data_IF_825874655792
#
_entry.id   IF_825874655792
#
_cell.length_a   1.000
_cell.length_b   1.000
_cell.length_c   1.000
_cell.angle_alpha   90.00
_cell.angle_beta   90.00
_cell.angle_gamma   90.00
#
_symmetry.space_group_name_H-M   'P 1'
#
loop_
_entity.id
_entity.type
_entity.pdbx_description
1 polymer ?
#
# COMPACT_ATOMS: atom_id res chain seq x y z
N UNK A 1 21.35 -12.45 6.07
CA UNK A 1 20.96 -11.17 5.37
C UNK A 1 19.15 -11.31 5.17
N UNK A 2 18.86 -9.92 5.47
CA UNK A 2 17.41 -8.92 5.72
C UNK A 2 17.35 -8.61 4.02
N UNK A 3 16.17 -8.58 3.97
CA UNK A 3 15.02 -7.66 2.53
C UNK A 3 14.18 -7.07 3.49
N UNK A 4 13.87 -5.93 2.51
CA UNK A 4 12.83 -4.77 2.89
C UNK A 4 12.18 -5.24 1.62
N UNK A 5 10.59 -5.76 1.85
CA UNK A 5 10.14 -5.59 0.94
C UNK A 5 8.63 -4.44 0.52
N UNK A 6 8.82 -3.46 -0.51
CA UNK A 6 7.83 -2.38 -0.49
C UNK A 6 6.76 -2.25 -1.25
N UNK A 7 6.05 -1.54 -1.18
CA UNK A 7 4.79 -1.19 -2.67
C UNK A 7 3.93 -2.10 -2.41
N UNK A 8 3.80 -2.85 -1.01
CA UNK A 8 2.23 -3.38 -0.81
C UNK A 8 2.45 -4.84 -1.11
N UNK A 9 1.08 -5.60 -0.85
CA UNK A 9 0.87 -6.60 -1.41
C UNK A 9 0.36 -7.16 -2.97
N UNK A 10 1.08 -7.78 -3.57
CA UNK A 10 1.30 -8.29 -4.99
C UNK A 10 1.38 -9.50 -5.12
N UNK A 11 0.88 -10.06 -6.09
CA UNK A 11 1.22 -11.85 -6.44
C UNK A 11 2.89 -11.85 -6.90
N UNK A 12 3.78 -10.60 -7.61
CA UNK A 12 5.29 -10.31 -7.30
C UNK A 12 6.09 -10.59 -6.19
N UNK A 13 5.60 -9.17 -4.96
CA UNK A 13 6.06 -9.10 -4.16
C UNK A 13 5.85 -10.68 -3.14
N UNK A 14 4.59 -11.05 -3.21
CA UNK A 14 4.86 -12.09 -2.37
C UNK A 14 5.49 -13.54 -2.69
N UNK A 15 5.38 -13.87 -4.24
CA UNK A 15 6.15 -14.49 -4.59
C UNK A 15 7.78 -14.30 -4.24
N UNK A 16 8.34 -13.47 -4.18
CA UNK A 16 9.38 -12.76 -3.90
C UNK A 16 10.14 -13.29 -2.22
N UNK A 17 8.93 -12.67 -1.30
CA UNK A 17 9.02 -12.86 -0.16
C UNK A 17 9.53 -14.51 -0.14
N UNK A 18 8.52 -15.55 -0.98
CA UNK A 18 8.86 -16.62 -0.74
C UNK A 18 9.76 -17.55 -1.18
N UNK A 19 10.18 -16.81 -2.16
CA UNK A 19 11.59 -17.10 -2.64
C UNK A 19 12.86 -16.50 -1.67
N UNK A 20 12.93 -15.28 -1.24
CA UNK A 20 13.96 -15.29 -0.43
C UNK A 20 14.30 -15.62 1.05
N UNK A 21 12.76 -16.11 1.34
CA UNK A 21 12.64 -16.86 2.83
C UNK A 21 13.31 -18.30 2.44
N UNK A 22 13.26 -18.99 1.06
CA UNK A 22 13.51 -20.56 0.40
C UNK A 22 15.42 -20.11 0.44
N UNK A 23 15.80 -19.26 0.15
CA UNK A 23 17.15 -18.42 0.05
C UNK A 23 17.38 -17.93 1.50
N UNK A 24 17.26 -18.33 2.37
CA UNK A 24 17.44 -18.64 3.68
C UNK A 24 17.41 -16.88 4.32
N UNK A 25 16.76 -15.63 4.00
CA UNK A 25 17.37 -14.57 4.19
C UNK A 25 15.94 -14.29 4.72
N UNK A 26 16.27 -13.39 5.87
CA UNK A 26 14.87 -12.50 6.77
C UNK A 26 14.52 -11.92 6.10
N UNK A 27 12.63 -11.64 5.49
CA UNK A 27 12.04 -10.54 4.96
C UNK A 27 11.25 -10.03 5.99
N UNK A 28 11.34 -8.51 5.57
CA UNK A 28 10.44 -7.85 6.61
C UNK A 28 9.64 -7.35 5.33
N UNK A 29 8.41 -7.28 5.19
CA UNK A 29 7.17 -6.67 4.61
C UNK A 29 6.69 -5.66 4.61
N UNK A 30 6.44 -4.29 4.35
CA UNK A 30 5.45 -3.30 4.44
C UNK A 30 4.26 -3.50 3.54
N UNK A 31 3.49 -3.21 4.28
CA UNK A 31 1.59 -3.12 3.92
C UNK A 31 1.44 -2.07 4.48
N UNK A 32 -0.02 -1.13 4.06
CA UNK A 32 -0.48 -0.23 4.43
C UNK A 32 -2.05 -0.55 4.32
N UNK A 33 -2.42 -1.46 3.55
CA UNK A 33 -3.89 -1.57 2.82
C UNK A 33 -4.56 -2.68 4.17
N UNK A 34 -5.16 -2.50 3.96
CA UNK A 34 -6.97 -3.29 4.42
C UNK A 34 -7.27 -4.64 3.32
N UNK A 35 -7.24 -5.85 3.30
CA UNK A 35 -8.01 -6.46 2.49
C UNK A 35 -6.81 -7.42 1.81
N UNK A 36 -5.34 -6.68 1.82
CA UNK A 36 -4.09 -7.58 1.10
C UNK A 36 -4.12 -8.80 1.94
N UNK A 37 -3.88 -10.23 1.08
CA UNK A 37 -4.17 -11.55 1.22
C UNK A 37 -2.76 -12.03 0.81
N UNK A 38 -2.26 -12.67 2.00
CA UNK A 38 -0.79 -13.07 1.95
C UNK A 38 -1.08 -14.42 1.94
N UNK A 39 -0.14 -15.78 1.44
CA UNK A 39 -0.18 -17.12 1.63
C UNK A 39 -0.26 -17.56 3.32
N UNK A 40 -1.04 -18.45 3.48
CA UNK A 40 -0.42 -18.63 5.69
C UNK A 40 0.93 -19.19 5.46
N UNK A 41 1.05 -20.10 4.47
CA UNK A 41 2.85 -20.44 4.47
C UNK A 41 3.84 -19.18 5.08
N UNK A 42 3.49 -18.27 4.20
CA UNK A 42 4.51 -16.66 4.36
C UNK A 42 4.26 -16.49 6.03
N UNK A 43 3.16 -16.36 6.20
CA UNK A 43 2.88 -15.62 7.44
C UNK A 43 2.90 -15.95 8.67
N UNK A 44 3.36 -17.57 8.59
CA UNK A 44 3.86 -18.17 9.69
C UNK A 44 5.01 -18.62 9.71
N UNK A 45 6.02 -18.18 8.79
CA UNK A 45 7.35 -18.34 8.19
C UNK A 45 8.52 -17.50 9.42
N UNK A 46 9.04 -18.49 9.83
CA UNK A 46 9.85 -17.72 11.15
C UNK A 46 10.48 -16.16 10.67
N UNK A 47 11.25 -16.41 9.38
CA UNK A 47 12.01 -15.45 9.13
C UNK A 47 11.16 -14.43 8.07
N UNK A 48 9.59 -14.53 8.21
CA UNK A 48 9.01 -13.30 7.97
C UNK A 48 8.31 -12.15 8.75
N UNK A 49 8.50 -11.13 9.00
CA UNK A 49 7.64 -10.75 8.83
C UNK A 49 6.90 -9.21 8.80
N UNK A 50 5.95 -9.28 8.68
CA UNK A 50 4.71 -7.92 8.63
C UNK A 50 4.83 -7.19 8.85
N UNK A 51 5.37 -5.81 8.34
CA UNK A 51 5.29 -4.57 9.08
C UNK A 51 3.55 -3.99 8.68
N UNK A 52 2.95 -3.58 9.21
CA UNK A 52 2.22 -2.49 8.95
C UNK A 52 2.49 -1.35 8.98
N UNK A 53 2.94 -0.42 7.87
CA UNK A 53 4.01 0.66 7.67
C UNK A 53 4.13 1.30 6.14
N UNK A 54 3.43 2.94 6.27
CA UNK A 54 3.46 3.89 5.34
C UNK A 54 5.01 3.52 4.66
N UNK A 55 4.58 3.73 2.58
CA UNK A 55 5.83 4.18 2.44
C UNK A 55 6.87 5.02 2.52
N UNK A 56 5.44 6.27 2.77
CA UNK A 56 5.83 7.31 2.81
C UNK A 56 6.39 7.94 4.42
N UNK A 57 6.67 7.14 5.31
CA UNK A 57 6.99 7.57 6.32
C UNK A 57 8.59 7.22 6.87
N UNK A 58 8.99 8.54 6.41
CA UNK A 58 10.88 7.96 6.00
C UNK A 58 11.62 7.80 7.09
N UNK A 59 11.33 8.29 8.34
CA UNK A 59 11.95 7.66 10.04
C UNK A 59 12.04 6.67 10.11
N UNK A 60 10.53 6.13 10.18
CA UNK A 60 9.96 4.62 10.38
C UNK A 60 10.77 3.80 9.47
N UNK A 61 10.80 4.06 8.29
CA UNK A 61 11.60 3.13 7.39
C UNK A 61 12.87 3.15 7.87
N UNK A 62 13.80 4.31 7.95
CA UNK A 62 14.93 4.45 8.28
C UNK A 62 15.33 3.66 9.89
N UNK A 63 14.88 3.76 10.45
CA UNK A 63 14.48 3.06 11.89
C UNK A 63 14.79 1.10 11.61
N UNK A 64 13.93 0.98 10.73
CA UNK A 64 13.11 -0.13 10.41
C UNK A 64 14.85 -0.75 9.54
N UNK A 65 15.36 -0.30 8.50
CA UNK A 65 16.35 -0.79 8.09
C UNK A 65 17.56 -0.81 9.21
N UNK A 66 17.84 0.10 9.13
CA UNK A 66 18.90 0.27 10.35
C UNK A 66 19.11 -1.39 11.78
N UNK A 67 17.62 -1.45 12.20
CA UNK A 67 16.97 -1.99 13.51
C UNK A 67 17.30 -3.71 12.66
N UNK A 68 17.07 -3.60 11.56
CA UNK A 68 16.83 -5.15 11.34
C UNK A 68 17.88 -5.50 10.23
N UNK A 69 18.82 -4.48 10.27
CA UNK A 69 19.71 -4.82 9.06
C UNK A 69 19.62 -4.91 7.93
N UNK A 70 19.12 -4.70 7.20
CA UNK A 70 18.30 -4.81 5.89
C UNK A 70 19.65 -4.13 4.93
N UNK A 71 19.58 -5.17 4.05
CA UNK A 71 20.73 -5.16 2.54
C UNK A 71 20.01 -4.88 1.62
N UNK A 72 19.67 -5.29 1.13
CA UNK A 72 18.19 -4.70 0.32
C UNK A 72 17.05 -4.47 0.12
N UNK A 73 16.68 -3.54 -0.61
CA UNK A 73 14.98 -3.00 -0.81
C UNK A 73 14.97 -3.81 -1.80
N UNK A 74 13.53 -4.58 -2.01
CA UNK A 74 12.98 -4.70 -3.17
C UNK A 74 11.96 -3.53 -3.37
N UNK A 75 11.61 -2.86 -4.13
CA UNK A 75 9.97 -1.89 -4.23
C UNK A 75 9.58 -2.27 -5.48
N UNK A 76 8.04 -2.78 -4.98
CA UNK A 76 7.17 -3.24 -5.86
C UNK A 76 5.54 -2.13 -6.08
N UNK A 77 6.06 -1.20 -5.39
CA UNK A 77 4.99 -0.33 -4.97
C UNK A 77 4.14 -0.25 -6.83
N UNK A 78 4.92 -0.57 -7.86
CA UNK A 78 4.42 -0.40 -9.44
C UNK A 78 3.74 -1.57 -9.66
N UNK A 79 3.46 -2.79 -9.21
CA UNK A 79 2.72 -4.11 -8.88
C UNK A 79 1.47 -4.29 -8.60
N UNK A 80 0.86 -3.11 -7.70
CA UNK A 80 0.06 -2.89 -6.97
C UNK A 80 -1.48 -2.05 -7.57
N UNK A 81 -2.35 -2.55 -7.51
CA UNK A 81 -3.60 -2.25 -8.52
C UNK A 81 -3.88 -0.96 -7.68
N UNK A 82 -3.41 -0.33 -6.90
CA UNK A 82 -3.13 1.83 -6.56
C UNK A 82 -2.80 2.28 -7.79
N UNK A 83 -2.02 1.90 -8.35
CA UNK A 83 -1.39 2.70 -9.83
C UNK A 83 -2.61 2.45 -10.76
N UNK A 84 -3.84 1.91 -10.74
CA UNK A 84 -4.40 1.80 -11.71
C UNK A 84 -5.77 2.81 -10.91
N UNK A 85 -5.95 3.02 -9.77
CA UNK A 85 -7.25 3.43 -9.20
C UNK A 85 -7.68 4.89 -9.54
N UNK A 86 -6.78 5.79 -9.07
CA UNK A 86 -6.60 6.94 -9.38
C UNK A 86 -5.72 7.65 -9.99
N UNK A 87 -5.39 8.23 -10.72
CA UNK A 87 -4.02 9.17 -11.18
C UNK A 87 -3.50 10.04 -9.84
N UNK A 88 -4.04 10.72 -9.86
CA UNK A 88 -3.71 11.90 -8.76
C UNK A 88 -2.85 11.51 -7.68
N UNK A 89 -3.99 10.33 -6.33
CA UNK A 89 -3.47 9.89 -5.37
C UNK A 89 -2.51 8.57 -5.72
N UNK A 90 -2.63 7.61 -6.72
CA UNK A 90 -1.56 7.29 -7.28
C UNK A 90 0.11 7.71 -7.37
N UNK A 91 -0.18 8.87 -8.24
CA UNK A 91 1.10 9.26 -8.30
C UNK A 91 1.44 10.07 -6.88
N UNK A 92 0.61 10.70 -6.14
CA UNK A 92 1.29 11.42 -4.66
C UNK A 92 1.87 9.53 -3.74
N UNK A 93 1.66 9.01 -4.13
CA UNK A 93 1.32 7.76 -3.02
C UNK A 93 3.13 7.09 -3.47
N UNK A 94 3.14 7.18 -5.35
CA UNK A 94 4.43 6.37 -5.57
C UNK A 94 5.30 7.06 -5.44
N UNK A 95 5.20 8.63 -6.07
CA UNK A 95 5.92 9.47 -6.24
C UNK A 95 7.00 9.94 -4.79
N UNK A 96 5.97 10.00 -3.84
CA UNK A 96 6.31 10.60 -2.20
C UNK A 96 6.82 9.16 -1.72
N UNK A 97 5.85 8.01 -1.82
CA UNK A 97 6.41 6.59 -0.99
C UNK A 97 7.69 6.08 -1.80
N UNK A 98 8.63 6.67 -2.97
CA UNK A 98 9.77 6.01 -3.70
C UNK A 98 11.01 7.44 -3.25
N UNK A 99 10.54 7.90 -2.72
CA UNK A 99 11.64 9.15 -2.33
C UNK A 99 11.69 9.28 -0.61
N UNK A 100 10.56 8.86 0.05
CA UNK A 100 10.68 8.63 1.34
C UNK A 100 11.63 6.90 1.39
N UNK A 101 11.51 6.35 0.56
CA UNK A 101 11.95 4.80 0.95
C UNK A 101 13.65 5.36 0.48
N UNK A 102 13.85 6.11 -0.72
CA UNK A 102 15.30 6.64 -1.05
C UNK A 102 15.97 7.53 -0.22
N UNK A 103 15.27 8.65 0.52
CA UNK A 103 16.19 9.73 1.53
C UNK A 103 15.96 8.84 2.87
N UNK A 104 15.07 7.32 3.30
CA UNK A 104 15.63 6.39 4.46
C UNK A 104 16.59 5.69 4.39
N UNK A 105 16.87 5.34 3.33
CA UNK A 105 18.10 4.51 2.60
C UNK A 105 19.31 5.21 2.37
N UNK A 106 19.22 6.23 2.17
CA UNK A 106 20.17 7.51 2.16
C UNK A 106 21.19 8.01 3.53
N UNK A 107 20.08 7.98 4.22
CA UNK A 107 19.74 9.00 5.92
C UNK A 107 20.54 7.72 6.53
N UNK A 108 20.26 6.46 6.28
CA UNK A 108 20.93 5.26 7.11
C UNK A 108 22.34 5.16 7.34
N UNK A 109 22.67 4.59 8.39
CA UNK A 109 24.26 4.20 8.53
C UNK A 109 24.78 3.80 7.72
N UNK A 110 24.45 2.65 6.84
CA UNK A 110 24.57 1.41 5.85
C UNK A 110 23.68 1.30 5.00
N UNK A 111 23.53 2.07 4.07
CA UNK A 111 22.69 2.32 3.06
C UNK A 111 22.69 1.26 2.37
N UNK A 112 21.58 0.58 2.39
CA UNK A 112 20.83 -0.89 1.39
C UNK A 112 21.13 -0.78 -0.13
N UNK A 113 21.23 -1.77 -0.86
CA UNK A 113 21.07 -1.96 -2.31
C UNK A 113 19.29 -1.49 -2.70
N UNK A 114 19.27 -1.20 -3.73
CA UNK A 114 17.61 -1.22 -4.02
C UNK A 114 17.60 -2.16 -5.73
N UNK A 115 16.60 -2.64 -5.78
CA UNK A 115 15.98 -3.27 -6.48
C UNK A 115 14.23 -2.78 -6.91
N UNK A 116 14.32 -1.50 -8.04
CA UNK A 116 13.07 -0.97 -8.48
C UNK A 116 12.64 -2.18 -9.35
N UNK A 117 11.15 -2.28 -9.28
CA UNK A 117 10.47 -3.54 -9.38
C UNK A 117 9.62 -2.48 -11.09
N UNK A 118 9.68 -1.91 -12.07
CA UNK A 118 8.86 -1.80 -13.15
C UNK A 118 8.14 -2.67 -13.75
N UNK A 119 7.79 -1.58 -15.04
CA UNK A 119 6.95 -2.64 -15.89
C UNK A 119 7.28 -2.06 -17.22
N UNK A 120 6.91 -3.10 -18.32
CA UNK A 120 6.94 -2.78 -19.75
C UNK A 120 5.98 -1.39 -20.41
N UNK A 121 5.33 -0.74 -19.55
CA UNK A 121 4.02 0.26 -20.02
C UNK A 121 4.86 1.19 -20.24
N UNK A 122 6.21 1.78 -19.40
CA UNK A 122 7.28 2.79 -19.69
C UNK A 122 7.58 3.08 -21.50
N UNK A 123 7.57 1.53 -22.04
CA UNK A 123 7.85 2.17 -23.16
C UNK A 123 6.76 2.38 -24.11
N UNK A 124 5.39 2.57 -23.47
CA UNK A 124 4.38 2.83 -24.49
C UNK A 124 4.78 2.51 -26.12
N UNK A 125 4.71 3.07 -27.32
CA UNK A 125 4.79 2.59 -28.42
C UNK A 125 6.00 2.43 -28.55
N UNK A 126 7.17 2.74 -28.44
CA UNK A 126 8.37 2.24 -28.49
C UNK A 126 9.07 1.19 -28.56
N UNK A 127 10.00 -0.03 -29.63
CA UNK A 127 10.91 -0.93 -29.24
C UNK A 127 11.24 -0.69 -27.49
N UNK A 128 11.04 -2.40 -27.54
CA UNK A 128 10.92 -2.21 -25.58
C UNK A 128 12.47 -2.99 -25.41
N UNK A 129 13.25 -2.14 -25.73
CA UNK A 129 14.67 -2.51 -25.67
C UNK A 129 15.17 -1.27 -24.30
N UNK A 130 15.96 -1.31 -23.66
CA UNK A 130 16.63 -0.97 -22.32
C UNK A 130 17.30 0.46 -22.58
N UNK A 131 17.40 0.31 -23.97
CA UNK A 131 18.35 2.03 -24.12
C UNK A 131 17.39 2.94 -25.16
N UNK A 132 15.98 2.42 -25.33
CA UNK A 132 15.12 3.09 -26.12
C UNK A 132 14.88 4.36 -24.94
N UNK A 133 14.40 5.28 -25.86
CA UNK A 133 13.59 6.71 -25.31
C UNK A 133 12.06 6.48 -25.17
N UNK A 134 12.09 6.66 -23.37
CA UNK A 134 10.67 6.10 -22.86
C UNK A 134 8.86 6.82 -23.32
N UNK A 135 8.13 6.60 -23.77
CA UNK A 135 7.20 7.52 -24.26
C UNK A 135 5.51 6.29 -23.67
N UNK A 136 5.57 6.51 -22.40
CA UNK A 136 4.49 6.10 -21.64
C UNK A 136 2.73 6.76 -22.22
N UNK A 137 1.95 5.74 -22.84
CA UNK A 137 0.87 6.52 -23.14
C UNK A 137 -0.42 5.85 -22.47
N UNK A 138 -0.21 5.58 -21.02
CA UNK A 138 -0.77 5.38 -20.04
C UNK A 138 -0.59 5.95 -18.64
N UNK A 139 -1.54 6.42 -17.89
CA UNK A 139 -0.75 6.82 -16.31
C UNK A 139 0.05 5.99 -15.67
N UNK A 140 -0.28 4.49 -16.23
CA UNK A 140 0.60 3.36 -14.88
C UNK A 140 2.47 3.76 -16.03
N UNK A 141 2.53 3.83 -16.96
CA UNK A 141 3.67 3.50 -17.58
C UNK A 141 4.26 5.43 -17.03
N UNK A 142 3.63 6.15 -17.50
CA UNK A 142 4.28 7.20 -16.86
C UNK A 142 4.25 7.66 -15.24
N UNK A 143 3.62 7.19 -14.36
CA UNK A 143 3.85 6.57 -13.11
C UNK A 143 5.39 5.80 -12.78
N UNK A 144 5.30 4.75 -13.44
CA UNK A 144 6.69 3.89 -13.66
C UNK A 144 7.49 4.35 -14.04
N UNK A 145 7.96 5.64 -15.23
CA UNK A 145 8.91 6.14 -15.93
C UNK A 145 9.30 7.50 -14.96
N UNK A 146 8.41 7.98 -14.18
CA UNK A 146 8.66 9.07 -13.14
C UNK A 146 9.17 8.11 -11.79
N UNK A 147 8.77 7.53 -11.23
CA UNK A 147 9.68 6.47 -10.10
C UNK A 147 10.96 6.13 -10.85
N UNK A 148 11.28 5.48 -11.97
CA UNK A 148 12.47 5.36 -12.68
C UNK A 148 14.02 6.36 -12.58
N UNK A 149 12.76 7.63 -13.19
CA UNK A 149 13.66 8.65 -13.55
C UNK A 149 14.03 9.14 -11.94
N UNK A 150 13.61 9.22 -10.96
CA UNK A 150 13.78 9.66 -9.43
C UNK A 150 14.27 8.57 -8.71
N UNK A 151 14.50 7.44 -9.39
CA UNK A 151 15.49 6.32 -8.68
C UNK A 151 16.87 6.73 -9.43
N UNK A 152 17.22 6.99 -10.57
CA UNK A 152 17.85 6.95 -11.38
C UNK A 152 18.85 8.36 -10.85
N UNK A 153 17.97 9.59 -10.31
CA UNK A 153 18.26 10.59 -9.98
C UNK A 153 19.48 10.49 -8.56
N UNK A 154 18.74 9.55 -7.46
CA UNK A 154 19.20 9.09 -6.71
C UNK A 154 20.89 8.38 -6.85
N UNK A 155 20.60 7.21 -7.49
CA UNK A 155 21.85 6.48 -7.98
C UNK A 155 22.99 7.42 -7.98
N UNK A 156 22.65 8.17 -9.06
CA UNK A 156 23.76 9.13 -9.52
C UNK A 156 24.27 10.09 -8.63
N UNK A 157 23.08 10.87 -7.99
CA UNK A 157 23.63 11.74 -6.87
C UNK A 157 24.12 11.49 -5.94
N UNK A 158 24.03 10.56 -5.25
CA UNK A 158 24.27 9.72 -3.68
C UNK A 158 24.89 8.48 -3.36
N UNK A 159 24.97 7.88 -4.92
CA UNK A 159 25.95 6.55 -5.55
C UNK A 159 25.33 5.64 -4.67
N UNK A 160 23.82 5.41 -4.12
CA UNK A 160 22.77 4.25 -3.86
C UNK A 160 22.86 3.18 -4.47
N UNK A 161 23.48 2.17 -4.44
CA UNK A 161 23.15 0.73 -5.32
C UNK A 161 22.29 0.51 -5.73
N UNK A 162 21.42 0.73 -6.58
CA UNK A 162 20.16 0.20 -7.53
C UNK A 162 20.57 -0.01 -8.78
N UNK A 163 19.20 -1.29 -8.95
CA UNK A 163 19.33 -2.13 -10.24
C UNK A 163 17.38 -1.41 -10.30
N UNK A 164 17.42 -1.06 -11.53
CA UNK A 164 16.09 -1.51 -12.43
C UNK A 164 15.66 -2.83 -13.17
N UNK A 165 14.78 -3.70 -12.47
CA UNK A 165 14.16 -5.12 -13.26
C UNK A 165 12.52 -4.30 -14.11
N UNK A 166 12.56 -4.53 -15.31
CA UNK A 166 11.08 -4.19 -16.31
C UNK A 166 10.64 -5.27 -16.47
N UNK A 167 9.16 -5.94 -15.91
CA UNK A 167 8.69 -7.06 -16.28
C UNK A 167 7.75 -6.80 -17.21
N UNK A 168 7.13 -7.80 -17.76
CA UNK A 168 6.15 -7.49 -18.38
C UNK A 168 4.84 -7.32 -17.80
N UNK A 169 3.89 -7.24 -18.49
CA UNK A 169 2.34 -6.63 -18.07
C UNK A 169 1.89 -7.85 -17.36
N UNK A 170 2.00 -9.18 -18.28
CA UNK A 170 0.96 -10.59 -18.02
C UNK A 170 2.35 -11.32 -17.34
N UNK A 171 2.14 -11.59 -15.92
CA UNK A 171 2.77 -12.43 -15.54
C UNK A 171 1.75 -13.59 -14.70
N UNK A 172 1.79 -14.57 -14.81
CA UNK A 172 1.23 -16.28 -14.67
C UNK A 172 2.23 -17.30 -13.93
N UNK A 173 1.21 -17.43 -13.29
CA UNK A 173 1.57 -18.78 -12.20
C UNK A 173 0.67 -20.12 -12.61
N UNK A 174 -0.01 -20.07 -13.53
CA UNK A 174 -0.26 -21.19 -14.15
C UNK A 174 -1.22 -20.98 -15.01
N UNK A 175 -1.30 -22.62 -15.69
CA UNK A 175 -1.77 -23.00 -17.36
C UNK A 175 -3.03 -22.43 -17.28
N UNK A 176 -3.99 -22.50 -16.40
CA UNK A 176 -4.98 -22.05 -16.36
C UNK A 176 -5.32 -20.52 -16.52
N UNK A 177 -4.39 -19.78 -15.42
CA UNK A 177 -4.12 -18.26 -15.94
C UNK A 177 -3.45 -18.05 -17.06
N UNK A 178 -2.52 -18.74 -17.94
CA UNK A 178 -2.14 -18.21 -19.27
C UNK A 178 -3.20 -18.96 -20.46
N UNK A 179 -3.79 -19.81 -20.11
CA UNK A 179 -5.52 -20.08 -21.12
C UNK A 179 -5.94 -19.42 -20.76
N UNK A 180 -6.78 -18.66 -19.73
CA UNK A 180 -7.46 -17.21 -20.08
C UNK A 180 -7.22 -16.11 -20.24
N UNK A 181 -5.78 -15.47 -20.59
CA UNK A 181 -5.15 -14.47 -20.71
C UNK A 181 -4.94 -14.48 -22.76
N UNK A 182 -4.96 -15.87 -23.13
CA UNK A 182 -4.59 -16.31 -24.27
C UNK A 182 -6.43 -16.82 -25.06
N UNK A 183 -7.13 -16.88 -24.47
CA UNK A 183 -8.89 -16.02 -25.03
C UNK A 183 -9.22 -15.06 -24.85
N UNK A 184 -9.07 -13.96 -23.41
CA UNK A 184 -9.38 -13.12 -23.52
C UNK A 184 -8.85 -11.59 -23.83
N UNK A 185 -7.03 -11.97 -24.45
CA UNK A 185 -6.47 -10.89 -25.12
C UNK A 185 -5.63 -11.34 -26.17
N UNK A 186 -6.05 -11.28 -27.56
CA UNK A 186 -5.01 -11.05 -28.80
C UNK A 186 -4.13 -10.11 -28.53
N UNK A 187 -3.98 -9.29 -27.45
CA UNK A 187 -2.55 -8.11 -27.66
C UNK A 187 -1.66 -8.39 -26.68
N UNK A 188 -1.59 -9.09 -25.97
CA UNK A 188 -0.71 -9.39 -24.96
C UNK A 188 0.61 -10.40 -25.43
N UNK A 189 1.55 -9.84 -25.85
CA UNK A 189 2.88 -10.80 -26.69
C UNK A 189 3.92 -10.89 -26.13
N UNK A 190 3.74 -9.86 -24.26
CA UNK A 190 5.15 -10.53 -23.28
C UNK A 190 4.43 -11.29 -21.96
N UNK A 191 4.55 -12.26 -22.06
CA UNK A 191 4.01 -13.28 -21.03
C UNK A 191 5.21 -13.51 -19.90
N UNK A 192 5.39 -13.70 -19.28
CA UNK A 192 6.80 -14.42 -18.26
C UNK A 192 5.47 -15.00 -16.87
N UNK A 193 6.33 -16.22 -16.88
CA UNK A 193 6.27 -17.12 -15.12
C UNK A 193 6.40 -15.98 -14.16
N UNK A 194 5.24 -16.15 -13.36
CA UNK A 194 6.02 -15.26 -11.70
C UNK A 194 6.93 -15.92 -11.09
N UNK A 195 7.24 -17.63 -11.47
CA UNK A 195 8.84 -17.69 -10.70
C UNK A 195 9.76 -17.30 -11.47
N UNK A 196 9.78 -17.00 -13.18
CA UNK A 196 10.89 -16.39 -13.67
C UNK A 196 11.12 -15.34 -13.39
N UNK A 197 10.15 -14.48 -13.15
CA UNK A 197 10.61 -12.87 -13.15
C UNK A 197 10.77 -12.65 -11.71
N UNK A 198 10.42 -13.27 -10.55
CA UNK A 198 11.13 -13.05 -9.30
C UNK A 198 12.84 -13.73 -9.40
N UNK A 199 12.87 -14.96 -9.72
CA UNK A 199 14.36 -15.45 -10.30
C UNK A 199 15.31 -14.14 -11.02
N UNK A 200 14.63 -13.50 -12.35
CA UNK A 200 14.82 -12.48 -12.51
C UNK A 200 15.33 -11.16 -12.45
N UNK A 201 14.48 -10.92 -11.25
CA UNK A 201 14.74 -9.74 -9.89
C UNK A 201 15.99 -10.12 -9.15
N UNK A 202 15.81 -11.46 -8.58
CA UNK A 202 17.09 -12.17 -7.92
C UNK A 202 18.53 -12.15 -8.41
N UNK A 203 18.03 -12.29 -9.38
CA UNK A 203 19.53 -12.33 -10.85
C UNK A 203 20.72 -11.15 -11.21
N UNK A 204 19.47 -9.93 -10.77
CA UNK A 204 19.97 -8.75 -10.84
C UNK A 204 20.35 -8.31 -9.94
N UNK A 205 19.63 -8.48 -8.71
CA UNK A 205 20.02 -8.02 -6.99
C UNK A 205 21.38 -7.78 -7.08
N UNK A 206 22.21 -8.70 -7.33
CA UNK A 206 23.88 -8.59 -7.39
C UNK A 206 24.45 -7.59 -7.99
N UNK A 207 23.70 -7.01 -9.03
CA UNK A 207 24.17 -6.26 -9.69
C UNK A 207 23.95 -4.75 -9.94
N UNK A 208 23.19 -4.30 -8.75
CA UNK A 208 23.12 -3.28 -7.90
C UNK A 208 24.35 -2.22 -7.93
N UNK A 209 25.18 -2.95 -7.33
CA UNK A 209 26.53 -2.56 -6.68
C UNK A 209 27.65 -2.63 -8.08
N UNK A 210 27.10 -2.85 -9.00
CA UNK A 210 28.21 -2.60 -10.28
C UNK A 210 28.62 -0.77 -10.32
N UNK A 211 29.32 -0.36 -11.29
CA UNK A 211 29.81 0.62 -11.33
C UNK A 211 28.97 1.63 -12.41
N UNK A 212 27.98 1.16 -12.66
CA UNK A 212 27.12 1.71 -13.45
C UNK A 212 25.70 1.68 -12.44
N UNK A 213 25.49 3.42 -12.35
CA UNK A 213 24.25 3.98 -11.43
C UNK A 213 22.44 3.22 -12.09
N UNK A 214 22.00 2.90 -11.50
CA UNK A 214 20.66 2.17 -11.86
C UNK A 214 19.83 1.59 -13.04
N UNK A 215 21.36 0.54 -13.45
CA UNK A 215 20.87 -0.19 -14.69
C UNK A 215 19.71 -1.15 -14.56
N UNK A 216 19.10 -0.69 -15.70
CA UNK A 216 17.90 -1.16 -16.76
C UNK A 216 17.99 -2.43 -16.60
N UNK A 217 17.22 -3.53 -16.57
CA UNK A 217 17.01 -5.00 -17.17
C UNK A 217 15.79 -5.27 -17.79
N UNK A 218 15.42 -5.41 -19.03
CA UNK A 218 14.30 -5.99 -19.27
C UNK A 218 14.62 -8.11 -18.51
N UNK A 219 13.76 -8.20 -17.99
CA UNK A 219 13.20 -9.67 -17.58
C UNK A 219 12.07 -10.17 -17.86
N UNK A 220 11.88 -10.87 -19.33
CA UNK A 220 10.88 -11.23 -20.06
C UNK A 220 11.14 -12.41 -20.53
N UNK A 221 10.20 -13.06 -21.11
CA UNK A 221 10.38 -14.37 -22.29
C UNK A 221 10.32 -13.83 -23.90
N UNK A 222 11.18 -14.08 -24.28
CA UNK A 222 11.37 -13.58 -25.81
C UNK A 222 10.76 -14.75 -26.61
N UNK A 223 10.10 -15.18 -26.30
CA UNK A 223 9.54 -16.69 -27.03
C UNK A 223 8.34 -16.08 -27.65
N UNK A 224 8.60 -15.62 -28.96
CA UNK A 224 7.52 -14.97 -29.61
C UNK A 224 5.94 -16.36 -29.50
N UNK A 225 4.81 -14.98 -28.61
CA UNK A 225 3.50 -15.77 -28.84
C UNK A 225 2.83 -15.46 -29.63
N UNK A 226 2.27 -16.10 -30.93
CA UNK A 226 1.74 -15.65 -31.86
C UNK A 226 2.51 -14.54 -33.00
N UNK A 227 2.94 -15.00 -33.77
CA UNK A 227 3.38 -13.86 -35.27
C UNK A 227 1.86 -14.06 -35.86
N UNK A 228 1.11 -12.97 -35.47
CA UNK A 228 0.60 -12.29 -37.02
C UNK A 228 1.44 -10.85 -37.49
N UNK A 229 1.72 -11.21 -37.97
CA UNK A 229 3.11 -10.28 -39.07
C UNK A 229 2.47 -9.13 -38.49
N UNK A 230 3.45 -7.98 -37.91
CA UNK A 230 3.39 -6.49 -37.74
C UNK A 230 4.11 -5.66 -36.79
N UNK A 231 4.21 -6.14 -35.53
CA UNK A 231 4.60 -5.02 -34.51
C UNK A 231 5.36 -5.36 -33.55
N UNK A 232 6.77 -4.73 -33.86
CA UNK A 232 8.16 -4.92 -32.80
C UNK A 232 8.04 -4.62 -31.68
N UNK A 233 7.19 -5.50 -31.09
CA UNK A 233 6.88 -5.18 -29.60
C UNK A 233 7.29 -6.47 -28.91
N UNK A 234 7.94 -7.31 -28.82
CA UNK A 234 8.87 -7.97 -28.15
C UNK A 234 9.87 -7.41 -27.10
N UNK A 235 9.75 -7.82 -25.80
CA UNK A 235 10.92 -6.97 -24.58
C UNK A 235 12.00 -8.11 -24.86
N UNK A 236 13.20 -7.01 -25.24
CA UNK A 236 14.52 -7.92 -25.45
C UNK A 236 14.83 -7.59 -24.10
N UNK A 237 15.80 -9.31 -23.95
CA UNK A 237 16.15 -9.66 -22.87
C UNK A 237 17.76 -10.09 -23.09
N UNK A 238 18.55 -9.53 -24.09
CA UNK A 238 19.73 -9.99 -24.21
C UNK A 238 20.72 -9.53 -23.28
N UNK A 239 20.31 -8.37 -22.35
CA UNK A 239 21.09 -7.98 -21.58
C UNK A 239 21.30 -8.73 -20.50
N UNK A 240 19.97 -9.19 -19.81
CA UNK A 240 20.31 -10.39 -18.81
C UNK A 240 20.27 -11.32 -18.73
N UNK A 241 20.46 -11.86 -19.98
CA UNK A 241 20.18 -13.29 -20.31
C UNK A 241 22.60 -13.34 -20.43
N UNK A 242 23.21 -12.35 -21.30
CA UNK A 242 24.34 -11.97 -21.32
C UNK A 242 25.02 -11.60 -19.75
N UNK A 243 24.39 -10.50 -18.99
CA UNK A 243 25.13 -10.06 -17.32
C UNK A 243 24.72 -11.60 -16.34
N UNK A 244 23.88 -12.00 -16.65
CA UNK A 244 23.56 -13.26 -15.62
C UNK A 244 22.98 -14.94 -15.82
N UNK A 245 23.03 -15.50 -14.99
CA UNK A 245 22.89 -17.03 -15.00
C UNK A 245 21.40 -17.48 -15.73
N UNK A 246 20.82 -15.95 -15.72
CA UNK A 246 19.21 -16.10 -15.96
C UNK A 246 18.52 -16.46 -16.95
N UNK A 247 17.73 -17.56 -16.77
CA UNK A 247 17.12 -17.88 -18.11
C UNK A 247 15.49 -18.21 -18.06
N UNK A 248 15.10 -17.82 -19.23
CA UNK A 248 13.06 -17.62 -18.71
C UNK A 248 12.77 -19.41 -18.71
N UNK A 249 12.13 -19.74 -18.14
CA UNK A 249 11.54 -20.86 -18.29
C UNK A 249 10.71 -21.02 -19.43
N UNK A 250 10.32 -22.68 -20.26
CA UNK A 250 8.91 -22.57 -21.36
C UNK A 250 7.82 -22.55 -20.28
N UNK A 251 6.74 -22.12 -20.94
CA UNK A 251 5.66 -21.78 -20.15
C UNK A 251 4.71 -22.44 -20.12
N UNK A 252 5.21 -23.88 -20.87
CA UNK A 252 4.37 -25.20 -21.01
C UNK A 252 4.57 -26.36 -19.73
N UNK A 253 5.41 -25.93 -19.10
CA UNK A 253 5.91 -26.31 -17.98
C UNK A 253 5.21 -25.48 -16.57
N UNK A 254 4.39 -24.63 -16.83
CA UNK A 254 3.27 -24.49 -15.51
C UNK A 254 2.80 -25.50 -14.70
N UNK A 255 2.15 -25.49 -13.77
CA UNK A 255 1.39 -26.11 -12.95
C UNK A 255 0.07 -26.16 -13.22
N UNK A 256 -0.99 -26.87 -13.17
CA UNK A 256 -2.18 -26.81 -13.61
C UNK A 256 -2.93 -26.23 -12.02
N UNK A 257 -3.06 -25.96 -11.33
CA UNK A 257 -3.34 -25.73 -9.89
C UNK A 257 -2.74 -24.61 -9.30
N UNK A 258 -3.32 -23.07 -8.89
CA UNK A 258 -2.83 -22.44 -7.96
C UNK A 258 -3.57 -22.32 -6.72
N UNK A 259 -3.38 -23.54 -5.73
CA UNK A 259 -4.39 -23.62 -4.73
C UNK A 259 -3.32 -23.33 -3.80
N UNK A 260 -3.22 -22.18 -3.43
CA UNK A 260 -3.01 -21.43 -2.41
C UNK A 260 -4.02 -20.62 -1.46
N UNK A 261 -3.89 -21.15 -0.40
CA UNK A 261 -5.12 -20.40 0.78
C UNK A 261 -4.44 -18.87 1.20
N UNK A 262 -5.01 -18.23 0.49
CA UNK A 262 -4.88 -16.33 1.09
C UNK A 262 -5.45 -16.13 2.69
N UNK A 263 -4.92 -15.59 3.36
CA UNK A 263 -5.37 -15.21 4.35
C UNK A 263 -5.40 -13.79 4.29
N UNK A 264 -6.43 -13.33 4.25
CA UNK A 264 -6.34 -11.50 5.12
C UNK A 264 -5.85 -11.22 5.89
N UNK A 265 -5.20 -10.14 5.82
CA UNK A 265 -4.45 -9.06 6.82
C UNK A 265 -5.79 -8.55 7.44
N UNK A 266 -5.96 -8.71 8.86
CA UNK A 266 -6.73 -8.08 9.79
C UNK A 266 -6.96 -6.31 9.69
N UNK A 267 -7.41 -5.46 9.97
CA UNK A 267 -7.11 -3.86 9.70
C UNK A 267 -6.95 -3.81 11.51
N UNK A 268 -5.94 -2.91 11.94
CA UNK A 268 -5.62 -2.40 13.03
C UNK A 268 -5.72 -1.50 13.31
N UNK A 269 -6.98 -0.87 14.17
CA UNK A 269 -7.46 0.44 14.51
C UNK A 269 -6.56 1.03 15.52
N UNK A 270 -6.70 2.06 15.82
CA UNK A 270 -5.65 2.74 17.12
C UNK A 270 -6.91 4.09 17.23
N UNK A 271 -7.58 4.02 18.27
CA UNK A 271 -8.71 5.07 18.60
C UNK A 271 -8.44 6.15 19.64
N UNK A 272 -8.80 7.55 19.51
CA UNK A 272 -9.21 8.33 20.29
C UNK A 272 -9.73 9.27 20.39
N UNK A 273 -9.98 9.96 21.78
CA UNK A 273 -11.08 10.80 21.85
C UNK A 273 -11.82 10.47 22.99
N UNK A 274 -12.77 10.70 22.97
CA UNK A 274 -14.03 10.58 24.19
C UNK A 274 -14.22 9.41 24.64
N UNK A 275 -14.59 9.17 25.90
CA UNK A 275 -15.26 7.38 26.49
C UNK A 275 -16.88 8.32 25.57
N UNK A 276 -17.39 7.37 25.15
CA UNK A 276 -18.93 7.28 24.41
C UNK A 276 -19.67 5.41 24.53
N UNK A 277 -21.17 6.15 24.80
CA UNK A 277 -21.54 4.51 23.83
C UNK A 277 -20.99 4.20 22.67
N UNK A 278 -20.92 5.03 21.67
CA UNK A 278 -20.80 4.95 20.89
C UNK A 278 -19.38 4.10 20.32
N UNK A 279 -18.43 4.61 21.28
CA UNK A 279 -16.87 3.91 21.05
C UNK A 279 -17.10 2.85 21.85
N UNK A 280 -17.56 2.29 22.70
CA UNK A 280 -17.85 1.29 23.23
C UNK A 280 -18.91 0.26 22.18
N UNK A 281 -19.64 0.55 21.69
CA UNK A 281 -20.04 -0.27 20.53
C UNK A 281 -19.33 -0.82 18.92
N UNK A 282 -18.35 0.38 18.91
CA UNK A 282 -17.14 0.12 18.01
C UNK A 282 -16.64 -0.96 18.68
N UNK A 283 -15.79 -0.92 19.43
CA UNK A 283 -14.73 -1.78 20.12
C UNK A 283 -15.62 -3.02 20.53
N UNK A 284 -16.74 -3.05 20.39
CA UNK A 284 -17.98 -4.33 20.72
C UNK A 284 -17.78 -4.86 19.55
N UNK A 285 -18.03 -4.18 18.05
CA UNK A 285 -18.12 -4.68 16.79
C UNK A 285 -16.81 -5.56 16.05
N UNK A 286 -15.53 -4.52 16.48
CA UNK A 286 -13.98 -4.50 15.88
C UNK A 286 -13.90 -6.09 16.45
N UNK A 287 -14.08 -6.17 18.32
CA UNK A 287 -14.26 -7.53 18.63
C UNK A 287 -14.63 -8.84 18.13
N UNK A 288 -15.92 -8.22 17.79
CA UNK A 288 -17.27 -9.71 16.83
C UNK A 288 -16.33 -10.06 16.15
N UNK A 289 -15.82 -9.35 14.75
CA UNK A 289 -15.01 -9.26 13.63
C UNK A 289 -13.69 -10.05 13.36
N UNK A 290 -12.79 -10.25 15.05
CA UNK A 290 -11.64 -10.38 15.59
C UNK A 290 -11.06 -9.41 14.68
N UNK A 291 -11.14 -7.96 14.51
CA UNK A 291 -10.05 -7.20 14.21
C UNK A 291 -9.47 -6.84 15.51
N UNK A 292 -8.14 -6.10 15.26
CA UNK A 292 -7.82 -5.58 16.27
C UNK A 292 -8.05 -4.11 16.66
N UNK A 293 -8.43 -3.57 18.07
CA UNK A 293 -8.07 -1.88 17.99
C UNK A 293 -7.78 -1.66 19.16
N UNK A 294 -6.89 -0.68 19.40
CA UNK A 294 -6.37 -0.48 20.64
C UNK A 294 -6.64 1.07 20.76
N UNK A 295 -7.06 1.76 22.08
CA UNK A 295 -7.62 2.87 23.02
C UNK A 295 -5.69 3.96 23.11
N UNK A 296 -5.96 4.76 22.36
CA UNK A 296 -4.74 5.72 22.21
C UNK A 296 -4.67 5.74 24.22
N UNK A 297 -3.12 6.21 24.53
CA UNK A 297 -2.78 6.37 25.63
C UNK A 297 -2.74 7.94 26.14
N UNK A 298 -3.21 8.66 25.25
CA UNK A 298 -3.37 10.38 25.16
C UNK A 298 -5.15 10.34 25.89
N UNK A 299 -4.79 10.69 26.98
CA UNK A 299 -5.96 10.53 28.33
C UNK A 299 -6.71 11.98 27.73
N UNK A 300 -5.79 13.34 27.97
CA UNK A 300 -6.03 14.45 27.77
C UNK A 300 -5.32 15.18 26.70
N UNK A 301 -6.54 15.23 25.54
CA UNK A 301 -5.96 16.18 24.20
C UNK A 301 -5.33 17.38 24.66
N UNK A 302 -5.60 18.31 25.64
CA UNK A 302 -5.23 19.45 25.64
C UNK A 302 -4.00 19.77 26.32
N UNK A 303 -3.38 18.86 26.67
CA UNK A 303 -1.90 18.65 27.44
C UNK A 303 -1.12 17.64 26.17
N UNK A 304 -1.52 17.17 25.06
CA UNK A 304 -0.91 16.34 23.95
C UNK A 304 -0.37 17.35 23.74
N UNK A 305 1.01 17.13 22.87
CA UNK A 305 1.43 18.14 21.94
C UNK A 305 1.46 17.32 20.62
N UNK A 306 1.69 17.54 19.72
CA UNK A 306 1.73 16.79 18.58
C UNK A 306 2.57 15.56 18.58
N UNK A 307 3.86 16.06 18.93
CA UNK A 307 5.08 14.76 19.45
C UNK A 307 4.61 13.89 19.59
N UNK A 308 3.82 13.56 20.59
CA UNK A 308 3.54 12.54 21.19
C UNK A 308 2.37 11.69 20.64
N UNK A 309 1.41 12.20 20.37
CA UNK A 309 0.33 11.81 19.18
C UNK A 309 1.09 11.07 17.97
N UNK A 310 2.00 11.61 17.10
CA UNK A 310 2.97 10.78 16.25
C UNK A 310 3.73 9.95 16.41
N UNK A 311 4.31 9.85 17.82
CA UNK A 311 5.43 9.18 18.49
C UNK A 311 4.35 7.57 18.98
N UNK A 312 3.28 7.69 19.14
CA UNK A 312 2.26 6.94 19.57
C UNK A 312 1.69 5.98 18.10
N UNK A 313 0.94 6.90 17.16
CA UNK A 313 0.86 6.34 15.40
C UNK A 313 2.05 5.62 15.77
N UNK A 314 3.30 6.16 15.05
CA UNK A 314 4.33 5.17 14.93
C UNK A 314 4.75 3.91 15.78
N UNK A 315 4.27 3.54 17.08
CA UNK A 315 5.04 3.09 17.97
C UNK A 315 3.40 1.85 17.64
N UNK A 316 2.24 2.24 17.75
CA UNK A 316 1.12 1.50 17.39
C UNK A 316 1.05 1.02 15.82
N UNK A 317 1.80 1.70 14.95
CA UNK A 317 1.51 1.11 13.40
C UNK A 317 -0.10 0.65 12.90
N UNK A 318 -1.16 1.86 13.63
CA UNK A 318 -2.16 1.55 13.02
C UNK A 318 -2.64 1.63 11.65
N UNK A 319 -3.56 0.81 10.70
CA UNK A 319 -4.08 0.53 9.53
C UNK A 319 -4.91 1.91 9.12
N UNK A 320 -6.09 2.39 10.45
CA UNK A 320 -6.57 2.81 10.38
C UNK A 320 -6.67 3.70 12.02
N UNK A 321 -7.11 4.90 11.61
CA UNK A 321 -7.29 6.40 12.71
C UNK A 321 -8.57 5.84 13.11
N UNK A 322 -9.12 6.45 14.34
CA UNK A 322 -10.37 6.19 14.26
C UNK A 322 -10.28 7.67 15.81
N UNK A 323 -11.07 8.67 15.58
CA UNK A 323 -11.59 9.71 16.70
C UNK A 323 -13.20 9.94 17.09
N UNK A 324 -13.61 9.86 18.36
CA UNK A 324 -14.76 9.96 18.90
C UNK A 324 -14.76 11.29 19.36
N UNK A 325 -15.21 12.12 18.83
CA UNK A 325 -15.77 13.49 19.17
C UNK A 325 -15.83 13.90 21.00
N UNK A 326 -16.09 14.78 21.55
CA UNK A 326 -16.73 15.21 22.89
C UNK A 326 -18.03 15.73 22.20
N UNK A 327 -19.14 14.81 22.96
CA UNK A 327 -20.39 15.22 22.81
C UNK A 327 -20.62 16.46 24.01
N UNK A 328 -19.92 17.67 23.65
CA UNK A 328 -20.86 18.68 24.46
C UNK A 328 -22.05 19.70 23.71
N UNK A 329 -22.76 19.71 24.40
CA UNK A 329 -23.94 20.59 24.00
C UNK A 329 -23.93 21.49 23.59
N UNK A 330 -22.82 22.64 24.39
CA UNK A 330 -22.54 23.85 24.24
C UNK A 330 -21.11 24.45 23.68
N UNK A 331 -21.18 24.76 22.85
CA UNK A 331 -20.17 25.76 22.15
C UNK A 331 -20.34 27.12 23.08
N UNK A 332 -20.73 27.58 24.27
CA UNK A 332 -20.94 28.87 24.81
C UNK A 332 -20.55 28.07 26.26
N UNK A 333 -19.60 29.05 26.72
CA UNK A 333 -19.08 28.57 28.03
C UNK A 333 -17.97 29.51 27.97
N UNK A 334 -17.04 29.31 29.20
CA UNK A 334 -15.82 30.46 29.96
C UNK A 334 -14.95 29.81 29.39
N UNK A 335 -14.09 30.41 29.09
CA UNK A 335 -12.18 30.22 28.56
C UNK A 335 -11.74 28.82 28.17
N UNK A 336 -12.27 27.93 29.24
CA UNK A 336 -11.84 26.98 29.32
C UNK A 336 -12.82 25.73 28.56
N UNK A 337 -14.25 26.15 28.26
CA UNK A 337 -14.75 25.26 27.63
C UNK A 337 -14.37 25.59 26.02
N UNK A 338 -14.20 26.79 26.19
CA UNK A 338 -13.85 27.39 24.58
C UNK A 338 -12.72 26.61 24.02
N UNK A 339 -11.66 26.42 25.24
CA UNK A 339 -10.10 25.94 24.79
C UNK A 339 -10.64 24.57 24.60
N UNK A 340 -11.40 23.59 25.09
CA UNK A 340 -11.66 21.56 25.31
C UNK A 340 -12.23 22.14 23.73
N UNK A 341 -13.20 22.89 23.68
CA UNK A 341 -14.30 22.64 22.66
C UNK A 341 -13.25 22.85 20.88
N UNK A 342 -12.16 24.04 21.05
CA UNK A 342 -11.20 24.08 20.24
C UNK A 342 -10.30 23.02 20.04
N UNK A 343 -10.11 22.43 20.74
CA UNK A 343 -8.98 21.15 20.76
C UNK A 343 -9.78 19.90 20.74
N UNK A 344 -10.89 19.23 20.94
CA UNK A 344 -11.74 18.43 20.65
C UNK A 344 -12.28 18.07 19.48
N UNK A 345 -13.01 19.07 18.85
CA UNK A 345 -13.99 19.61 17.75
C UNK A 345 -13.22 19.76 16.60
N UNK A 346 -11.95 20.56 16.68
CA UNK A 346 -11.66 21.27 15.36
C UNK A 346 -9.61 20.83 15.20
N UNK A 347 -8.99 21.00 16.46
CA UNK A 347 -7.65 20.81 16.44
C UNK A 347 -7.23 19.25 16.13
N UNK A 348 -8.09 18.43 17.04
CA UNK A 348 -7.52 17.13 17.29
C UNK A 348 -7.99 16.22 15.76
N UNK A 349 -9.64 16.42 15.31
CA UNK A 349 -10.07 15.71 14.09
C UNK A 349 -8.41 15.92 13.05
N UNK A 350 -8.38 17.40 12.86
CA UNK A 350 -7.77 18.39 11.72
C UNK A 350 -6.54 17.46 11.70
N UNK A 351 -5.45 17.51 13.07
CA UNK A 351 -4.39 17.21 12.95
C UNK A 351 -4.19 15.34 12.65
N UNK A 352 -5.52 14.71 13.20
CA UNK A 352 -5.27 13.14 12.96
C UNK A 352 -5.71 13.12 11.20
N UNK A 353 -6.52 13.75 10.74
CA UNK A 353 -6.79 13.83 9.55
C UNK A 353 -5.45 14.45 8.48
N UNK A 354 -4.83 14.90 9.19
CA UNK A 354 -3.42 15.86 8.66
C UNK A 354 -2.43 14.61 8.33
N UNK A 355 -2.42 13.89 9.79
CA UNK A 355 -1.69 12.73 10.53
C UNK A 355 -2.15 11.62 9.35
N UNK A 356 -2.91 11.07 9.08
CA UNK A 356 -3.94 10.29 8.01
C UNK A 356 -3.27 10.28 6.69
N UNK A 357 -3.72 11.45 6.20
CA UNK A 357 -3.16 12.01 4.75
C UNK A 357 -1.72 11.96 4.46
N UNK A 358 -0.79 12.46 5.05
CA UNK A 358 0.80 11.95 5.28
C UNK A 358 1.24 10.80 5.66
N UNK A 359 0.44 10.21 6.47
CA UNK A 359 1.37 8.63 6.39
C UNK A 359 0.40 7.77 5.82
N UNK A 360 -0.94 7.94 5.13
CA UNK A 360 -1.53 7.18 3.72
C UNK A 360 -2.22 5.95 4.55
N UNK A 361 -2.56 6.90 5.83
CA UNK A 361 -3.70 5.51 7.06
C UNK A 361 -5.34 6.23 6.89
N UNK A 362 -6.10 5.11 7.08
CA UNK A 362 -7.60 5.80 6.74
C UNK A 362 -7.63 6.77 7.80
N UNK A 363 -8.65 7.35 7.81
CA UNK A 363 -9.08 8.64 9.37
C UNK A 363 -11.01 8.26 9.16
N UNK A 364 -11.09 8.07 10.18
CA UNK A 364 -12.70 8.27 10.79
C UNK A 364 -13.02 8.96 11.63
N UNK A 365 -14.11 9.67 11.49
CA UNK A 365 -14.20 10.72 12.52
C UNK A 365 -15.58 10.78 12.74
N UNK A 366 -15.65 10.20 13.72
CA UNK A 366 -17.54 10.37 14.87
C UNK A 366 -17.16 11.32 15.68
N UNK A 367 -17.77 12.45 15.02
CA UNK A 367 -18.02 14.21 15.96
C UNK A 367 -19.63 13.98 15.89
N UNK A 368 -19.62 14.84 16.47
CA UNK A 368 -21.26 15.43 17.05
C UNK A 368 -22.34 15.62 16.27
N UNK A 369 -22.78 15.27 16.16
CA UNK A 369 -24.10 15.27 14.67
C UNK A 369 -24.87 16.04 14.23
N UNK A 370 -25.21 17.06 15.00
CA UNK A 370 -25.77 18.39 15.09
C UNK A 370 -24.90 19.32 13.89
N UNK A 371 -23.91 19.57 13.96
CA UNK A 371 -23.13 20.48 13.25
C UNK A 371 -22.82 19.92 11.43
N UNK A 372 -22.84 18.25 11.59
CA UNK A 372 -22.46 17.48 10.57
C UNK A 372 -23.77 17.61 9.33
N UNK A 373 -24.65 18.18 9.36
CA UNK A 373 -25.87 17.84 8.38
C UNK A 373 -26.04 19.08 7.41
N UNK A 374 -26.24 20.54 7.68
CA UNK A 374 -26.40 21.74 7.19
C UNK A 374 -25.04 22.77 6.72
N UNK A 375 -23.74 23.25 7.55
CA UNK A 375 -23.09 23.97 6.99
C UNK A 375 -21.60 22.80 6.87
N UNK A 376 -21.78 21.81 6.39
CA UNK A 376 -20.46 20.95 6.01
C UNK A 376 -20.54 20.51 4.71
N UNK A 377 -21.54 21.32 3.79
CA UNK A 377 -21.26 20.80 2.48
C UNK A 377 -19.96 21.14 1.42
N UNK A 378 -19.30 21.66 1.92
CA UNK A 378 -17.66 22.36 1.33
C UNK A 378 -17.01 22.29 2.59
N UNK A 379 -16.81 21.36 3.73
CA UNK A 379 -15.70 21.22 4.19
C UNK A 379 -15.31 19.91 4.88
N UNK A 380 -16.12 18.88 5.52
CA UNK A 380 -16.12 17.98 5.10
C UNK A 380 -17.23 17.08 4.61
N UNK A 381 -17.31 16.23 3.39
CA UNK A 381 -18.25 15.53 2.93
C UNK A 381 -18.55 14.30 3.82
N UNK A 382 -19.93 14.39 4.26
CA UNK A 382 -20.80 13.58 5.08
C UNK A 382 -20.33 12.37 4.95
N UNK A 383 -19.63 11.35 5.80
CA UNK A 383 -19.22 9.92 5.25
C UNK A 383 -20.27 9.71 6.46
N UNK A 384 -20.69 9.80 7.20
CA UNK A 384 -21.16 8.14 8.34
C UNK A 384 -22.37 7.81 7.98
N UNK A 385 -23.34 7.97 6.97
CA UNK A 385 -24.56 7.46 6.50
C UNK A 385 -23.72 6.62 5.38
N UNK A 386 -23.36 6.96 4.47
CA UNK A 386 -22.41 6.03 3.23
C UNK A 386 -21.31 5.25 3.77
N UNK A 387 -20.47 5.49 5.04
CA UNK A 387 -19.86 5.02 4.99
C UNK A 387 -20.61 3.63 6.36
N UNK A 388 -21.33 3.65 6.70
CA UNK A 388 -22.18 2.67 7.22
C UNK A 388 -22.54 1.61 6.32
N UNK A 389 -23.11 2.49 5.11
CA UNK A 389 -23.63 1.58 4.05
C UNK A 389 -22.34 1.07 3.37
N UNK A 390 -21.11 1.74 3.23
CA UNK A 390 -19.91 0.90 2.69
C UNK A 390 -19.02 0.06 3.42
N UNK A 391 -19.22 0.24 5.03
CA UNK A 391 -19.12 -0.65 5.81
C UNK A 391 -19.51 -1.79 6.06
N UNK A 392 -21.12 -2.13 5.19
CA UNK A 392 -21.81 -3.19 5.16
C UNK A 392 -21.21 -3.50 3.81
N UNK A 393 -21.22 -2.60 2.55
CA UNK A 393 -21.23 -3.33 1.76
C UNK A 393 -19.90 -3.99 0.97
N UNK A 394 -18.70 -3.36 1.59
CA UNK A 394 -17.52 -3.35 1.51
C UNK A 394 -16.38 -4.05 2.26
N UNK A 395 -17.03 -4.38 3.94
CA UNK A 395 -16.73 -5.04 4.82
C UNK A 395 -17.66 -6.29 4.62
N UNK A 396 -17.88 -7.17 4.00
CA UNK A 396 -18.42 -8.69 4.09
C UNK A 396 -18.89 -8.99 5.32
N UNK A 397 -19.47 -8.14 6.08
CA UNK A 397 -19.87 -8.80 7.29
C UNK A 397 -21.55 -9.09 7.46
N UNK A 398 -21.30 -10.58 7.41
CA UNK A 398 -22.35 -11.53 7.49
C UNK A 398 -23.51 -11.00 7.75
N UNK A 399 -24.39 -11.77 7.26
CA UNK A 399 -25.84 -11.21 7.74
C UNK A 399 -26.49 -11.20 9.11
N UNK A 400 -26.00 -10.93 10.35
CA UNK A 400 -26.18 -10.46 11.32
C UNK A 400 -26.33 -9.57 12.40
N UNK A 401 -26.48 -8.46 10.96
CA UNK A 401 -27.34 -7.13 12.05
C UNK A 401 -28.36 -7.40 12.31
N UNK A 402 -29.27 -7.61 13.37
CA UNK A 402 -30.73 -7.56 13.73
C UNK A 402 -31.40 -6.62 12.75
N UNK A 403 -32.51 -6.37 12.48
CA UNK A 403 -33.30 -5.51 11.47
C UNK A 403 -34.15 -4.76 12.30
N UNK A 404 -34.43 -5.23 13.62
CA UNK A 404 -34.99 -4.46 14.99
C UNK A 404 -33.96 -3.49 15.30
N UNK A 405 -32.57 -4.02 15.72
CA UNK A 405 -31.54 -3.06 15.86
C UNK A 405 -31.15 -1.67 14.78
N UNK A 406 -31.72 -2.36 13.69
CA UNK A 406 -31.31 -1.29 12.50
C UNK A 406 -32.30 -0.44 12.64
N UNK A 407 -33.43 -0.76 12.71
CA UNK A 407 -34.79 0.00 13.08
C UNK A 407 -34.39 1.24 13.93
N UNK A 408 -34.02 0.69 15.31
CA UNK A 408 -34.09 1.85 16.31
C UNK A 408 -32.58 2.33 15.90
N UNK A 409 -31.75 2.26 15.35
CA UNK A 409 -30.58 3.23 15.01
C UNK A 409 -31.14 4.58 14.03
N UNK A 410 -32.13 3.93 13.27
CA UNK A 410 -32.61 4.66 11.84
C UNK A 410 -34.07 5.66 12.73
N UNK A 411 -34.77 5.47 14.21
CA UNK A 411 -35.58 6.04 14.68
C UNK A 411 -35.55 6.81 15.49
N UNK A 412 -33.80 7.18 16.20
CA UNK A 412 -33.41 8.13 16.48
C UNK A 412 -33.42 9.60 15.70
N UNK A 413 -34.02 9.82 14.87
CA UNK A 413 -33.73 10.79 13.97
C UNK A 413 -35.18 11.34 14.18
N UNK A 414 -35.57 12.49 13.95
CA UNK A 414 -36.65 13.33 14.32
C UNK A 414 -37.21 13.20 15.82
N UNK A 415 -36.63 14.00 16.83
CA UNK A 415 -37.72 14.44 17.57
C UNK A 415 -37.98 15.76 18.24
N UNK A 416 -37.85 17.03 16.93
CA UNK A 416 -37.62 18.07 16.93
C UNK A 416 -38.93 18.73 16.99
N UNK A 417 -39.48 19.36 17.91
CA UNK A 417 -40.90 20.15 18.16
C UNK A 417 -41.43 20.64 17.09
N UNK A 418 -42.81 20.51 17.23
CA UNK A 418 -43.84 21.44 16.50
C UNK A 418 -43.92 22.48 17.22
N UNK A 419 -43.38 23.70 16.89
CA UNK A 419 -44.07 24.63 17.31
C UNK A 419 -44.16 26.08 16.21
N UNK A 420 -45.17 26.19 15.70
CA UNK A 420 -45.52 27.47 14.74
C UNK A 420 -45.45 28.64 15.68
N UNK A 421 -44.39 29.75 15.32
CA UNK A 421 -44.90 31.06 15.00
C UNK A 421 -43.72 32.03 15.53
#
# INVERSE_FOLDING_TARGET
MAALITGGVSKVTVKLAEELMKNGRNVVFLHNGANDSISESVLRNEKFSLVNLSSVNEDAIKELIETKSVQTVFDGSLTTSDVLLAPLPGAKTLILGITSILDAMRKSTSPPSLVLISGEEVYGTNNRVETQPLEPTCFVGAAQMSVEAMVHSYAVSYRIPIVIGRLPRVLVDSQGELEMYRKNSKDFQNILSLSDAVQGLLSIEKLADSQKPAEVFNISNSAEFNASESRKSTMENSKILSSTSWKPSDLSTLSSESNKKNLEIPPVFLVFGAKSELRNQFFELVKSVKFLAMDSNIMYLREASDKIVIEEINAVKPSHLVYFGEETESYEGDCFTLQTNMVTNLYFPWLLASLSEKNGLHFTHFGNTEISQETSAMAVKGYTGKMLEYFQNTLRLGTKIDKSTLELMKAKKTGGLNNNF
#
